data_IF_619020468116
#
_entry.id   IF_619020468116
#
_cell.length_a   1.000
_cell.length_b   1.000
_cell.length_c   1.000
_cell.angle_alpha   90.00
_cell.angle_beta   90.00
_cell.angle_gamma   90.00
#
_symmetry.space_group_name_H-M   'P 1'
#
loop_
_entity.id
_entity.type
_entity.pdbx_description
1 polymer ?
#
# COMPACT_ATOMS: atom_id res chain seq x y z
N UNK A 1 -2.44 16.78 13.18
CA UNK A 1 -2.77 17.42 12.69
C UNK A 1 -4.14 17.94 12.73
N UNK A 2 -4.47 19.39 13.46
CA UNK A 2 -5.54 19.67 13.89
C UNK A 2 -6.77 19.39 13.17
N UNK A 3 -8.14 18.99 13.17
CA UNK A 3 -9.00 18.82 12.37
C UNK A 3 -9.51 20.51 11.82
N UNK A 4 -9.37 20.66 10.82
CA UNK A 4 -9.88 22.10 10.13
C UNK A 4 -10.95 22.36 9.81
N UNK A 5 -12.09 22.87 10.10
CA UNK A 5 -12.86 23.09 10.37
C UNK A 5 -13.76 24.19 9.06
N UNK A 6 -14.30 24.41 7.98
CA UNK A 6 -14.78 24.90 7.35
C UNK A 6 -15.19 26.11 7.27
N UNK A 7 -14.47 27.50 8.01
CA UNK A 7 -15.14 28.41 8.91
C UNK A 7 -15.81 28.99 7.10
N UNK A 8 -16.83 29.93 7.83
CA UNK A 8 -17.51 30.69 7.12
C UNK A 8 -16.95 31.19 5.48
N UNK A 9 -17.88 31.31 4.35
CA UNK A 9 -17.29 31.87 2.91
C UNK A 9 -17.20 33.46 3.91
N UNK A 10 -15.67 34.17 3.10
CA UNK A 10 -15.05 35.41 3.63
C UNK A 10 -16.55 36.40 2.29
N UNK A 11 -16.56 37.80 2.82
CA UNK A 11 -17.37 38.33 2.23
C UNK A 11 -16.91 39.25 1.78
N UNK A 12 -15.28 39.52 2.37
CA UNK A 12 -15.03 41.22 1.50
C UNK A 12 -14.06 40.18 0.40
N UNK A 13 -13.57 41.28 -0.80
CA UNK A 13 -12.74 40.30 -1.80
C UNK A 13 -11.19 39.69 -1.30
N UNK A 14 -10.77 40.61 -0.78
CA UNK A 14 -8.94 40.48 -0.23
C UNK A 14 -9.20 39.51 0.37
N UNK A 15 -10.27 38.41 1.27
CA UNK A 15 -10.34 37.82 2.19
C UNK A 15 -10.68 36.67 1.56
N UNK A 16 -11.44 36.69 0.74
CA UNK A 16 -11.75 35.68 -0.42
C UNK A 16 -10.69 35.48 -1.33
N UNK A 17 -9.75 36.03 -1.49
CA UNK A 17 -8.58 35.57 -2.45
C UNK A 17 -7.57 34.81 -1.48
N UNK A 18 -7.33 35.31 -0.46
CA UNK A 18 -6.23 34.31 1.14
C UNK A 18 -7.07 33.03 0.72
N UNK A 19 -8.26 33.34 1.15
CA UNK A 19 -8.37 31.98 1.06
C UNK A 19 -9.07 30.91 0.04
N UNK A 20 -8.97 31.89 -1.37
CA UNK A 20 -8.21 30.92 -2.30
C UNK A 20 -7.74 30.16 -2.90
N UNK A 21 -6.14 31.00 -2.13
CA UNK A 21 -4.77 30.44 -1.85
C UNK A 21 -4.24 29.81 -1.36
N UNK A 22 -5.20 29.60 -0.14
CA UNK A 22 -5.07 28.46 1.12
C UNK A 22 -5.81 26.93 0.12
N UNK A 23 -6.97 27.39 0.13
CA UNK A 23 -7.34 26.49 -0.50
C UNK A 23 -6.80 25.17 -1.80
N UNK A 24 -6.16 26.51 -2.10
CA UNK A 24 -5.51 26.00 -3.50
C UNK A 24 -4.33 24.95 -3.20
N UNK A 25 -3.41 25.71 -2.26
CA UNK A 25 -2.30 24.80 -1.00
C UNK A 25 -3.01 23.75 -0.30
N UNK A 26 -4.04 23.38 0.04
CA UNK A 26 -4.88 22.66 0.88
C UNK A 26 -5.38 20.93 -0.37
N UNK A 27 -5.47 21.29 -1.66
CA UNK A 27 -5.43 21.22 -3.04
C UNK A 27 -4.35 20.77 -3.75
N UNK A 28 -3.04 20.73 -3.55
CA UNK A 28 -1.66 20.66 -3.81
C UNK A 28 -1.69 19.68 -2.88
N UNK A 29 -1.81 20.08 -1.32
CA UNK A 29 -1.25 19.02 -0.50
C UNK A 29 -2.13 17.17 -0.58
N UNK A 30 -3.30 17.55 -1.01
CA UNK A 30 -4.24 16.24 -1.10
C UNK A 30 -3.64 15.62 -2.20
N UNK A 31 -3.19 16.01 -3.84
CA UNK A 31 -2.21 15.63 -4.64
C UNK A 31 -1.09 14.64 -4.23
N UNK A 32 0.12 15.47 -3.68
CA UNK A 32 1.49 15.25 -2.76
C UNK A 32 0.99 13.48 -2.25
N UNK A 33 -0.21 14.02 -1.44
CA UNK A 33 -0.81 12.89 -0.28
C UNK A 33 -0.84 11.46 -1.23
N UNK A 34 -1.43 11.80 -2.03
CA UNK A 34 -1.45 10.46 -3.33
C UNK A 34 -0.57 9.96 -4.18
N UNK A 35 -0.16 11.18 -4.20
CA UNK A 35 1.65 10.63 -5.28
C UNK A 35 2.33 10.00 -4.01
N UNK A 36 2.66 10.28 -3.08
CA UNK A 36 3.47 9.77 -1.86
C UNK A 36 3.01 8.31 -1.75
N UNK A 37 1.31 7.98 -1.70
CA UNK A 37 0.92 6.58 -1.99
C UNK A 37 1.05 5.88 -3.20
N UNK A 38 1.19 6.42 -4.09
CA UNK A 38 1.46 5.86 -4.85
C UNK A 38 2.66 5.00 -5.24
N UNK A 39 3.72 5.85 -4.81
CA UNK A 39 4.87 5.75 -4.89
C UNK A 39 5.37 4.90 -3.99
N UNK A 40 4.81 4.58 -2.57
CA UNK A 40 4.73 3.54 -1.44
C UNK A 40 4.37 2.49 -1.60
N UNK A 41 3.19 2.29 -2.65
CA UNK A 41 2.59 1.26 -2.66
C UNK A 41 3.92 0.66 -3.98
N UNK A 42 4.06 0.91 -5.19
CA UNK A 42 4.96 0.51 -5.47
C UNK A 42 5.96 -0.41 -5.47
N UNK A 43 6.92 0.48 -4.49
CA UNK A 43 8.05 -0.26 -3.45
C UNK A 43 7.14 -1.25 -2.49
N UNK A 44 6.51 -1.66 -2.02
CA UNK A 44 6.12 -2.09 -1.21
C UNK A 44 5.55 -3.08 -2.00
N UNK A 45 4.98 -3.47 -2.98
CA UNK A 45 4.78 -4.72 -4.18
C UNK A 45 6.11 -4.99 -4.79
N UNK A 46 7.16 -4.34 -4.98
CA UNK A 46 8.46 -5.35 -5.99
C UNK A 46 8.37 -6.14 -5.23
N UNK A 47 8.37 -6.47 -3.91
CA UNK A 47 9.27 -7.64 -3.49
C UNK A 47 8.82 -8.99 -3.72
N UNK A 48 7.41 -8.66 -4.29
CA UNK A 48 6.27 -9.55 -4.18
C UNK A 48 5.67 -9.80 -5.68
N UNK A 49 6.50 -9.20 -6.51
CA UNK A 49 6.37 -9.85 -8.45
C UNK A 49 7.08 -10.92 -8.51
N UNK A 50 6.63 -11.51 -9.58
CA UNK A 50 6.24 -12.55 -9.83
C UNK A 50 8.30 -13.16 -10.47
N UNK A 51 8.55 -12.33 -10.36
CA UNK A 51 10.05 -12.68 -11.03
C UNK A 51 10.95 -12.99 -9.47
N UNK A 52 11.03 -11.77 -8.17
CA UNK A 52 11.23 -11.84 -7.12
C UNK A 52 10.76 -13.34 -6.69
N UNK A 53 9.26 -13.74 -6.73
CA UNK A 53 9.44 -15.13 -6.50
C UNK A 53 9.55 -15.85 -6.80
N UNK A 54 9.74 -16.04 -8.17
CA UNK A 54 10.49 -17.11 -9.25
C UNK A 54 11.92 -17.31 -8.22
N UNK A 55 12.77 -16.03 -8.02
CA UNK A 55 14.05 -16.01 -7.79
C UNK A 55 14.42 -16.65 -6.56
N UNK A 56 13.57 -16.11 -5.55
CA UNK A 56 13.44 -16.74 -3.65
C UNK A 56 12.95 -18.38 -4.15
N UNK A 57 12.32 -19.04 -4.78
CA UNK A 57 11.82 -19.97 -4.76
C UNK A 57 12.82 -21.03 -5.67
N UNK A 58 14.12 -20.28 -6.46
CA UNK A 58 14.90 -21.13 -7.49
C UNK A 58 16.51 -21.26 -6.44
N UNK A 59 16.17 -20.18 -5.75
CA UNK A 59 17.50 -19.92 -4.58
C UNK A 59 17.40 -21.08 -3.26
N UNK A 60 16.23 -20.62 -3.06
CA UNK A 60 15.78 -21.65 -1.87
C UNK A 60 15.77 -23.44 -2.54
N UNK A 61 15.17 -23.52 -3.61
CA UNK A 61 15.66 -24.60 -4.14
C UNK A 61 16.90 -25.05 -4.24
N UNK A 62 17.68 -24.33 -4.88
CA UNK A 62 19.27 -24.84 -4.69
C UNK A 62 19.52 -24.93 -3.22
N UNK A 63 19.47 -24.16 -2.63
CA UNK A 63 20.27 -23.77 -1.05
C UNK A 63 19.19 -25.61 -0.28
N UNK A 64 18.62 -26.25 -0.63
CA UNK A 64 17.75 -27.18 -0.22
C UNK A 64 18.17 -28.63 -1.13
N UNK A 65 18.35 -28.62 -2.11
CA UNK A 65 19.18 -29.85 -2.68
C UNK A 65 20.60 -29.92 -3.57
N UNK A 66 21.38 -28.43 -3.61
CA UNK A 66 21.88 -28.30 -4.39
C UNK A 66 22.14 -28.11 -5.31
N UNK A 67 23.07 -27.72 -5.88
CA UNK A 67 22.68 -27.04 -7.47
C UNK A 67 22.94 -27.86 -8.77
N UNK A 68 23.77 -29.36 -8.47
CA UNK A 68 23.59 -30.21 -9.17
C UNK A 68 22.38 -31.28 -9.44
N UNK A 69 21.30 -30.84 -8.71
CA UNK A 69 20.10 -31.85 -8.05
C UNK A 69 18.91 -30.61 -8.37
N UNK A 70 18.89 -29.92 -8.72
CA UNK A 70 17.81 -28.56 -8.68
C UNK A 70 17.54 -28.43 -10.03
N UNK A 71 17.92 -28.97 -11.24
CA UNK A 71 17.44 -29.06 -12.41
C UNK A 71 16.59 -30.88 -12.59
N UNK A 72 17.15 -31.45 -11.94
CA UNK A 72 16.09 -32.42 -12.04
C UNK A 72 14.88 -32.17 -12.05
N UNK A 73 13.78 -32.81 -13.09
CA UNK A 73 12.67 -32.50 -13.34
C UNK A 73 11.47 -32.72 -11.98
N UNK A 74 11.57 -33.40 -11.04
CA UNK A 74 11.05 -33.82 -9.94
C UNK A 74 11.16 -32.54 -9.23
N UNK A 75 12.11 -32.30 -9.17
CA UNK A 75 12.78 -31.20 -7.95
C UNK A 75 12.47 -29.11 -8.50
N UNK A 76 12.25 -29.65 -10.04
CA UNK A 76 11.50 -28.14 -10.96
C UNK A 76 9.99 -28.81 -10.91
N UNK A 77 9.33 -29.30 -11.12
CA UNK A 77 7.69 -29.34 -11.16
C UNK A 77 7.76 -29.08 -9.34
N UNK A 78 8.46 -29.77 -8.14
CA UNK A 78 8.00 -29.05 -6.57
C UNK A 78 8.31 -27.47 -6.80
N UNK A 79 9.20 -26.94 -7.35
CA UNK A 79 9.74 -25.50 -7.42
C UNK A 79 8.05 -24.52 -8.13
N UNK A 80 7.79 -25.39 -9.37
CA UNK A 80 6.82 -24.93 -10.13
C UNK A 80 4.89 -25.00 -9.55
N UNK A 81 5.24 -25.60 -8.44
CA UNK A 81 4.21 -25.91 -7.81
C UNK A 81 4.13 -24.85 -6.68
N UNK A 82 5.69 -24.49 -5.78
CA UNK A 82 5.73 -23.76 -4.61
C UNK A 82 5.46 -22.18 -5.48
N UNK A 83 5.67 -22.12 -6.50
CA UNK A 83 6.03 -20.97 -7.31
C UNK A 83 4.38 -20.37 -7.44
N UNK A 84 3.92 -21.59 -8.03
CA UNK A 84 2.42 -21.32 -8.19
C UNK A 84 1.29 -21.22 -7.01
N UNK A 85 1.31 -21.74 -5.78
CA UNK A 85 0.64 -21.71 -4.62
C UNK A 85 1.19 -20.11 -3.78
N UNK A 86 2.66 -20.01 -3.96
CA UNK A 86 2.78 -18.77 -3.63
C UNK A 86 2.42 -17.24 -4.41
N UNK A 87 2.48 -17.86 -5.20
CA UNK A 87 1.63 -16.27 -6.54
C UNK A 87 0.09 -16.22 -6.05
N UNK A 88 -0.38 -17.38 -5.69
CA UNK A 88 -1.82 -17.54 -5.65
C UNK A 88 -2.19 -16.92 -4.06
N UNK A 89 -1.20 -17.35 -3.19
CA UNK A 89 -1.75 -16.78 -2.00
C UNK A 89 -1.22 -15.29 -1.37
N UNK A 90 -0.55 -14.46 -2.61
CA UNK A 90 -0.03 -14.05 -2.89
C UNK A 90 -1.21 -12.60 -3.28
N UNK A 91 -1.76 -13.42 -4.42
CA UNK A 91 -2.33 -12.78 -5.15
C UNK A 91 -4.02 -12.61 -4.41
N UNK A 92 -4.45 -13.49 -3.45
CA UNK A 92 -5.48 -13.16 -2.53
C UNK A 92 -5.10 -12.44 -1.82
N UNK A 93 -3.80 -12.27 -1.03
CA UNK A 93 -3.79 -10.81 -0.10
C UNK A 93 -3.59 -10.08 -0.18
N UNK A 94 -3.33 -9.56 -1.36
CA UNK A 94 -3.25 -8.37 -2.21
C UNK A 94 -4.18 -7.82 -3.11
N UNK A 95 -5.08 -8.87 -2.77
CA UNK A 95 -6.54 -8.10 -3.57
C UNK A 95 -7.12 -6.89 -2.76
N UNK A 96 -6.99 -6.82 -1.12
CA UNK A 96 -7.96 -5.81 -0.63
C UNK A 96 -6.75 -4.73 -0.77
N UNK A 97 -5.88 -4.77 -1.27
CA UNK A 97 -4.48 -3.38 -1.07
C UNK A 97 -4.45 -3.18 -2.30
N UNK A 98 -4.34 -4.03 -3.62
CA UNK A 98 -5.19 -3.05 -4.82
C UNK A 98 -6.07 -2.50 -4.91
N UNK A 99 -7.77 -2.73 -4.97
CA UNK A 99 -8.43 -2.32 -4.23
C UNK A 99 -8.27 -0.67 -3.66
N UNK A 100 -7.56 -0.62 -2.47
CA UNK A 100 -7.52 0.27 -1.86
C UNK A 100 -6.15 0.76 -3.19
N UNK A 101 -5.25 0.82 -3.18
CA UNK A 101 -4.78 1.92 -4.07
C UNK A 101 -5.48 2.23 -5.30
N UNK A 102 -5.90 1.42 -6.06
CA UNK A 102 -6.85 2.18 -7.24
C UNK A 102 -7.91 3.12 -6.78
N UNK A 103 -8.58 3.30 -5.08
CA UNK A 103 -9.51 4.14 -4.79
C UNK A 103 -8.38 5.13 -4.41
N UNK A 104 -7.20 5.22 -4.41
CA UNK A 104 -6.32 6.41 -3.98
C UNK A 104 -6.12 7.14 -5.51
N UNK A 105 -5.51 6.28 -6.30
CA UNK A 105 -5.28 7.10 -8.09
C UNK A 105 -7.08 7.50 -8.36
N UNK A 106 -8.21 6.92 -7.61
CA UNK A 106 -9.39 7.35 -8.53
C UNK A 106 -9.61 9.10 -7.94
N UNK A 107 -9.12 8.89 -6.58
CA UNK A 107 -9.27 10.18 -5.63
C UNK A 107 -8.22 11.36 -6.27
N UNK A 108 -7.07 10.80 -6.49
CA UNK A 108 -5.93 11.01 -6.65
C UNK A 108 -6.53 12.25 -8.57
N UNK A 109 -7.26 11.43 -9.63
CA UNK A 109 -7.94 12.21 -10.73
C UNK A 109 -8.92 12.65 -10.41
N UNK A 110 -9.60 12.63 -9.31
CA UNK A 110 -10.58 14.00 -9.21
C UNK A 110 -10.27 15.36 -8.55
N UNK A 111 -9.17 15.00 -7.81
CA UNK A 111 -8.15 15.83 -7.31
C UNK A 111 -7.36 16.69 -7.97
N UNK A 112 -6.93 15.90 -9.18
CA UNK A 112 -6.13 17.32 -10.24
C UNK A 112 -7.45 17.71 -11.09
N UNK A 113 -8.50 17.16 -11.48
CA UNK A 113 -9.82 17.83 -11.79
C UNK A 113 -10.19 19.06 -10.84
N UNK A 114 -9.90 18.90 -9.51
CA UNK A 114 -10.66 19.78 -8.69
C UNK A 114 -9.43 21.07 -8.88
N UNK A 115 -8.44 20.55 -8.66
CA UNK A 115 -7.12 22.02 -8.32
C UNK A 115 -6.96 22.42 -10.09
N UNK A 116 -7.46 21.83 -11.00
CA UNK A 116 -7.62 22.47 -12.13
C UNK A 116 -8.48 23.88 -12.60
N UNK A 117 -9.52 23.03 -12.07
CA UNK A 117 -10.71 24.51 -11.98
C UNK A 117 -10.48 25.08 -10.81
N UNK A 118 -10.00 24.92 -9.75
CA UNK A 118 -9.30 26.22 -8.77
C UNK A 118 -8.42 27.23 -9.23
N UNK A 119 -7.40 26.77 -10.66
CA UNK A 119 -6.36 27.32 -10.97
C UNK A 119 -7.37 28.24 -11.94
N UNK A 120 -8.20 27.90 -12.81
CA UNK A 120 -9.34 28.13 -13.79
C UNK A 120 -10.15 29.37 -13.00
N UNK A 121 -10.28 29.39 -11.89
CA UNK A 121 -11.21 30.85 -11.37
C UNK A 121 -10.25 31.20 -11.37
N UNK A 122 -9.05 31.75 -11.15
CA UNK A 122 -8.42 32.76 -11.44
C UNK A 122 -8.06 33.57 -12.60
N UNK A 123 -9.25 33.39 -13.53
CA UNK A 123 -9.63 33.83 -15.03
C UNK A 123 -10.50 34.96 -15.40
N UNK A 124 -11.59 34.10 -14.08
CA UNK A 124 -12.97 34.69 -13.98
C UNK A 124 -13.02 35.86 -12.53
N UNK A 125 -11.93 35.99 -12.44
CA UNK A 125 -11.61 36.80 -10.90
C UNK A 125 -11.81 37.99 -11.06
N UNK A 126 -11.07 39.00 -12.52
CA UNK A 126 -11.32 40.15 -11.87
C UNK A 126 -12.64 40.93 -12.19
N UNK A 127 -13.54 39.61 -13.01
CA UNK A 127 -15.17 39.98 -13.94
C UNK A 127 -15.97 40.04 -13.03
N UNK A 128 -16.29 39.07 -12.31
CA UNK A 128 -17.59 38.48 -11.85
C UNK A 128 -17.46 37.35 -10.53
N UNK A 129 -17.12 38.71 -9.65
CA UNK A 129 -17.08 38.30 -8.20
C UNK A 129 -17.88 37.26 -7.11
N UNK A 130 -19.36 37.55 -7.63
CA UNK A 130 -20.19 36.57 -7.59
C UNK A 130 -20.42 35.19 -7.91
N UNK A 131 -20.26 35.23 -9.15
CA UNK A 131 -19.87 33.96 -9.97
C UNK A 131 -18.54 33.15 -9.35
N UNK A 132 -17.69 33.94 -9.04
CA UNK A 132 -16.29 33.53 -8.60
C UNK A 132 -16.72 32.82 -7.30
N UNK A 133 -17.25 33.79 -6.44
CA UNK A 133 -17.63 32.62 -4.81
C UNK A 133 -18.16 31.97 -4.76
N UNK A 134 -19.34 31.89 -5.61
CA UNK A 134 -20.45 30.53 -6.04
C UNK A 134 -19.84 29.49 -6.00
N UNK A 135 -18.85 29.47 -7.45
CA UNK A 135 -17.90 27.95 -8.26
C UNK A 135 -16.91 27.65 -6.58
N UNK A 136 -16.10 28.89 -6.21
CA UNK A 136 -15.02 28.68 -5.18
C UNK A 136 -15.80 27.60 -4.36
N UNK A 137 -17.09 28.52 -3.37
CA UNK A 137 -17.16 27.70 -2.72
C UNK A 137 -17.85 26.50 -2.92
N UNK A 138 -18.23 26.12 -3.49
CA UNK A 138 -18.18 24.17 -4.08
C UNK A 138 -17.28 23.49 -4.12
N UNK A 139 -16.15 24.17 -4.81
CA UNK A 139 -14.40 23.47 -5.27
C UNK A 139 -13.90 23.28 -3.73
N UNK A 140 -14.45 24.55 -3.04
CA UNK A 140 -13.62 24.70 -1.49
C UNK A 140 -14.24 23.10 -0.66
N UNK A 141 -15.27 23.01 -0.43
CA UNK A 141 -15.51 21.98 0.08
C UNK A 141 -15.27 20.89 -0.53
N UNK A 142 -15.06 20.40 -1.95
CA UNK A 142 -14.76 19.35 -2.05
C UNK A 142 -13.49 19.33 -1.64
N UNK A 143 -12.31 20.19 -1.83
CA UNK A 143 -10.91 20.16 -1.23
C UNK A 143 -11.11 19.38 0.37
N UNK A 144 -11.80 20.42 1.20
CA UNK A 144 -11.96 19.66 2.38
C UNK A 144 -12.50 18.16 2.60
N UNK A 145 -13.21 18.07 1.74
CA UNK A 145 -13.78 16.55 1.88
C UNK A 145 -13.17 15.61 1.58
N UNK A 146 -11.96 16.32 0.99
CA UNK A 146 -10.64 14.95 -0.14
C UNK A 146 -9.41 14.76 0.92
N UNK A 147 -9.47 16.25 1.59
CA UNK A 147 -8.29 16.63 2.52
C UNK A 147 -8.77 14.78 3.59
N UNK A 148 -9.93 15.20 4.30
CA UNK A 148 -10.28 14.06 5.01
C UNK A 148 -10.34 12.89 4.83
N UNK A 149 -10.25 12.39 3.23
CA UNK A 149 -10.76 11.23 3.13
C UNK A 149 -9.26 10.67 2.57
N UNK A 150 -7.83 11.86 2.32
CA UNK A 150 -6.98 11.39 2.28
C UNK A 150 -5.94 10.97 3.86
N UNK A 151 -6.72 11.47 4.51
CA UNK A 151 -6.37 11.29 5.96
C UNK A 151 -6.89 10.36 6.63
N UNK A 152 -8.07 9.38 6.50
CA UNK A 152 -8.54 8.54 6.10
C UNK A 152 -7.96 7.07 5.71
N UNK A 153 -7.98 7.34 4.32
CA UNK A 153 -7.20 6.78 3.73
C UNK A 153 -5.27 6.27 4.59
N UNK A 154 -4.80 6.38 4.58
CA UNK A 154 -3.38 6.57 5.64
C UNK A 154 -3.37 5.82 6.40
N UNK A 155 -4.71 5.71 7.50
CA UNK A 155 -4.96 5.12 8.30
C UNK A 155 -4.86 3.83 8.34
N UNK A 156 -5.99 3.34 6.99
CA UNK A 156 -5.93 2.08 6.13
C UNK A 156 -5.36 1.34 5.45
N UNK A 157 -4.23 2.31 4.95
CA UNK A 157 -3.12 1.95 4.06
C UNK A 157 -2.01 1.24 5.24
N UNK A 158 -1.76 2.33 6.26
CA UNK A 158 -1.09 1.36 7.22
C UNK A 158 -1.54 0.52 8.05
N UNK A 159 -2.69 -0.37 7.97
CA UNK A 159 -3.60 -1.13 8.74
C UNK A 159 -3.50 -2.25 7.90
N UNK A 160 -4.06 -2.34 6.20
CA UNK A 160 -3.78 -3.06 5.48
C UNK A 160 -2.17 -3.94 5.22
N UNK A 161 -1.46 -2.90 5.17
CA UNK A 161 0.16 -3.29 5.46
C UNK A 161 0.40 -4.14 6.23
N UNK A 162 -0.22 -3.65 7.68
CA UNK A 162 0.19 -4.31 8.74
C UNK A 162 -0.69 -5.58 8.78
N UNK A 163 -1.73 -5.87 8.54
CA UNK A 163 -2.60 -7.36 8.26
C UNK A 163 -1.63 -8.37 7.09
N UNK A 164 -1.32 -7.61 5.94
CA UNK A 164 -0.64 -7.91 5.41
C UNK A 164 0.41 -8.69 5.46
N UNK A 165 1.37 -7.59 6.61
CA UNK A 165 2.87 -8.44 7.42
C UNK A 165 2.48 -9.29 8.65
N UNK A 166 1.04 -9.08 9.02
CA UNK A 166 0.59 -9.62 10.10
C UNK A 166 0.14 -11.36 9.52
N UNK A 167 -0.01 -11.17 8.86
CA UNK A 167 -0.78 -12.80 8.21
C UNK A 167 0.41 -13.59 7.68
N UNK A 168 1.62 -13.12 8.19
CA UNK A 168 3.42 -14.27 7.95
C UNK A 168 3.68 -14.38 9.51
N UNK A 169 3.07 -13.60 10.49
CA UNK A 169 3.04 -14.11 11.98
C UNK A 169 2.65 -15.12 12.85
N UNK A 170 1.30 -15.90 11.87
CA UNK A 170 0.59 -16.73 13.06
C UNK A 170 1.05 -18.62 12.43
N UNK A 171 1.17 -18.83 13.16
CA UNK A 171 0.13 -19.85 14.02
C UNK A 171 0.21 -19.22 15.68
N UNK A 172 -1.37 -19.55 16.00
CA UNK A 172 -1.73 -19.37 17.19
C UNK A 172 -1.43 -20.35 17.77
N UNK A 173 -0.13 -21.31 18.67
CA UNK A 173 -0.30 -21.74 19.66
C UNK A 173 -0.42 -20.76 21.01
N UNK A 174 -0.87 -21.67 21.98
CA UNK A 174 -1.36 -21.31 23.09
C UNK A 174 -0.25 -20.76 24.02
N UNK A 175 -0.56 -19.48 24.41
CA UNK A 175 0.00 -19.00 26.03
C UNK A 175 1.87 -18.69 26.53
N UNK A 176 1.56 -17.37 26.24
CA UNK A 176 2.13 -16.44 27.21
C UNK A 176 2.34 -14.72 26.52
N UNK A 177 1.88 -13.90 27.37
CA UNK A 177 2.29 -12.62 26.83
C UNK A 177 3.57 -11.86 26.68
N UNK A 178 3.71 -11.03 25.73
CA UNK A 178 4.40 -10.35 25.82
C UNK A 178 5.23 -8.81 26.76
N UNK A 179 6.32 -9.12 27.20
CA UNK A 179 6.57 -7.21 27.51
C UNK A 179 7.91 -6.91 26.12
N UNK A 180 7.26 -5.80 26.15
CA UNK A 180 7.87 -4.59 25.92
C UNK A 180 9.19 -5.00 24.72
N UNK A 181 9.18 -3.99 23.36
CA UNK A 181 10.24 -3.30 23.00
C UNK A 181 10.36 -2.75 21.86
N UNK A 182 9.33 -1.62 21.57
CA UNK A 182 8.97 -0.61 20.37
C UNK A 182 10.17 -0.10 19.53
N UNK A 183 11.29 -1.06 20.11
CA UNK A 183 12.34 0.40 19.19
C UNK A 183 13.30 -0.49 18.32
N UNK A 184 12.97 -1.48 18.20
CA UNK A 184 13.83 -2.91 17.05
C UNK A 184 13.30 -2.58 15.84
N UNK A 185 11.86 -2.33 15.55
CA UNK A 185 11.29 -2.37 14.55
C UNK A 185 11.83 -1.58 13.44
N UNK A 186 12.47 -0.60 13.11
CA UNK A 186 13.44 -0.29 12.14
C UNK A 186 14.36 -0.21 11.60
N UNK A 187 14.95 -1.68 12.03
CA UNK A 187 16.00 -2.06 11.63
C UNK A 187 16.27 -3.29 10.74
N UNK A 188 14.91 -4.09 11.45
CA UNK A 188 14.97 -5.57 10.48
C UNK A 188 14.10 -5.53 9.54
N UNK A 189 13.95 -4.81 8.73
CA UNK A 189 13.25 -4.85 7.33
C UNK A 189 13.94 -5.69 6.23
N UNK A 190 15.39 -5.76 6.91
CA UNK A 190 16.71 -6.32 5.55
C UNK A 190 16.82 -8.06 6.05
N UNK A 191 15.87 -8.51 6.25
CA UNK A 191 16.28 -10.13 6.44
C UNK A 191 15.33 -10.55 5.41
N UNK A 192 16.08 -11.54 4.55
CA UNK A 192 14.93 -12.74 3.66
C UNK A 192 14.54 -13.35 4.36
N UNK A 193 12.98 -13.08 4.66
CA UNK A 193 11.92 -14.31 5.05
C UNK A 193 11.09 -14.29 4.20
N UNK A 194 11.17 -15.49 3.26
CA UNK A 194 9.76 -16.59 3.27
C UNK A 194 9.17 -16.54 3.98
N UNK A 195 7.70 -16.23 4.42
CA UNK A 195 7.01 -16.28 6.11
C UNK A 195 7.18 -17.51 6.34
N UNK A 196 7.57 -17.12 7.41
CA UNK A 196 7.86 -18.50 8.28
C UNK A 196 7.22 -19.59 8.54
N UNK A 197 6.13 -19.12 8.45
CA UNK A 197 4.57 -20.05 7.96
C UNK A 197 4.61 -21.05 6.85
N UNK A 198 5.26 -20.44 5.64
CA UNK A 198 5.71 -21.02 4.58
C UNK A 198 7.20 -22.07 4.59
N UNK A 199 7.91 -21.50 5.22
CA UNK A 199 9.17 -21.75 5.34
C UNK A 199 8.49 -23.61 6.26
N UNK A 200 8.41 -23.41 7.30
CA UNK A 200 7.70 -24.49 8.25
C UNK A 200 6.87 -25.84 6.70
N UNK A 201 5.99 -25.35 6.70
CA UNK A 201 4.88 -25.82 6.11
C UNK A 201 5.79 -26.60 4.82
N UNK A 202 6.43 -26.24 4.39
CA UNK A 202 7.18 -27.04 3.03
C UNK A 202 8.28 -27.72 3.34
N UNK A 203 8.97 -26.92 3.85
CA UNK A 203 10.19 -28.04 4.91
C UNK A 203 9.77 -29.02 5.23
N UNK A 204 8.74 -29.43 5.92
CA UNK A 204 8.07 -30.65 6.40
C UNK A 204 7.31 -31.61 5.21
N UNK A 205 6.65 -30.92 3.93
CA UNK A 205 6.95 -31.83 3.05
C UNK A 205 7.92 -32.52 2.50
N UNK A 206 9.16 -31.65 2.35
CA UNK A 206 10.58 -32.11 1.37
C UNK A 206 11.04 -33.49 2.93
N UNK A 207 10.77 -33.04 4.10
CA UNK A 207 11.43 -33.88 5.47
C UNK A 207 10.57 -35.30 5.11
N UNK A 208 9.16 -35.08 5.14
CA UNK A 208 8.57 -36.30 4.42
C UNK A 208 8.73 -37.12 3.22
N UNK A 209 9.10 -36.46 2.29
CA UNK A 209 10.36 -36.82 1.21
C UNK A 209 11.02 -38.17 0.91
N UNK A 210 11.97 -37.50 2.13
CA UNK A 210 13.04 -37.95 2.70
C UNK A 210 13.28 -39.15 3.69
N UNK A 211 12.34 -38.65 3.95
CA UNK A 211 12.11 -40.12 5.24
C UNK A 211 11.01 -41.29 4.39
N UNK A 212 10.07 -41.23 3.19
CA UNK A 212 9.66 -42.42 2.74
C UNK A 212 10.66 -43.01 1.64
N UNK A 213 11.55 -42.70 1.24
CA UNK A 213 12.52 -42.90 0.73
C UNK A 213 13.92 -43.59 1.44
N UNK A 214 13.84 -43.65 2.73
CA UNK A 214 14.70 -44.21 3.04
C UNK A 214 14.63 -45.77 3.73
N UNK A 215 12.64 -45.64 3.83
CA UNK A 215 12.35 -47.52 3.83
C UNK A 215 11.95 -47.87 2.50
N UNK A 216 12.33 -48.15 1.58
CA UNK A 216 12.52 -49.48 0.60
C UNK A 216 14.08 -49.68 0.07
#
# INVERSE_FOLDING_TARGET
MGQQQVGRMPQNSEALYEEWRRVLHWSAEVLARTDDNILEEDSFLTDYDCEKIAAKVDDWLVQVVGEADADQPKFQELANQVKYKMRKDYDAAYKELRRFTKSVDDLADMQKCIHEKILDLEKIRPSDGSKFRRKFGRLRLRVFKNLRTTEKMLFRDRRLKKEFVGIRRRPREQGHPPEESEETDRQQLNVNIIPYTMYIRYSYEISHFRSSKLCK
#
